data_IF_989181788537
#
_entry.id   IF_989181788537
#
_cell.length_a   1.000
_cell.length_b   1.000
_cell.length_c   1.000
_cell.angle_alpha   90.00
_cell.angle_beta   90.00
_cell.angle_gamma   90.00
#
_symmetry.space_group_name_H-M   'P 1'
#
loop_
_entity.id
_entity.type
_entity.pdbx_description
1 polymer ?
#
# COMPACT_ATOMS: atom_id res chain seq x y z
N UNK A 1 19.52 54.40 -15.97
CA UNK A 1 18.41 53.81 -15.26
C UNK A 1 18.49 52.06 -15.36
N UNK A 2 18.60 51.41 -15.23
CA UNK A 2 18.70 49.92 -15.68
C UNK A 2 17.32 49.38 -15.37
N UNK A 3 16.07 49.23 -16.68
CA UNK A 3 15.71 48.61 -16.88
C UNK A 3 15.32 47.45 -16.52
N UNK A 4 14.72 47.23 -15.08
CA UNK A 4 14.41 45.74 -14.77
C UNK A 4 13.43 44.78 -15.83
N UNK A 5 14.48 43.90 -16.10
CA UNK A 5 13.36 43.05 -17.60
C UNK A 5 12.11 42.55 -16.66
N UNK A 6 11.08 42.66 -17.21
CA UNK A 6 9.79 41.83 -16.37
C UNK A 6 10.36 40.81 -16.34
N UNK A 7 9.63 39.98 -15.06
CA UNK A 7 10.19 38.64 -14.43
C UNK A 7 9.61 37.79 -15.56
N UNK A 8 10.08 36.82 -15.63
CA UNK A 8 9.65 35.50 -16.81
C UNK A 8 9.16 34.53 -15.73
N UNK A 9 7.82 34.46 -16.25
CA UNK A 9 6.61 33.30 -15.76
C UNK A 9 6.96 32.07 -15.73
N UNK A 10 7.89 31.60 -16.75
CA UNK A 10 8.45 29.98 -17.02
C UNK A 10 9.26 30.09 -15.77
N UNK A 11 10.10 30.96 -15.75
CA UNK A 11 11.00 31.03 -14.26
C UNK A 11 10.46 31.07 -13.02
N UNK A 12 10.14 31.99 -12.75
CA UNK A 12 8.73 31.54 -11.42
C UNK A 12 8.11 30.70 -11.65
N UNK A 13 7.67 30.14 -12.28
CA UNK A 13 6.64 28.97 -12.52
C UNK A 13 7.70 27.73 -12.00
N UNK A 14 8.86 27.45 -12.51
CA UNK A 14 9.76 26.68 -12.20
C UNK A 14 10.00 26.91 -10.70
N UNK A 15 10.34 27.39 -9.85
CA UNK A 15 11.18 28.16 -9.39
C UNK A 15 10.28 27.88 -7.68
N UNK A 16 8.87 28.23 -8.15
CA UNK A 16 7.78 27.97 -6.88
C UNK A 16 6.19 27.07 -6.79
N UNK A 17 6.30 26.68 -8.29
CA UNK A 17 5.09 25.93 -8.88
C UNK A 17 5.33 24.28 -9.21
N UNK A 18 6.48 23.86 -9.93
CA UNK A 18 6.99 22.99 -10.71
C UNK A 18 7.14 22.02 -9.85
N UNK A 19 7.16 21.78 -8.78
CA UNK A 19 7.44 20.50 -7.85
C UNK A 19 6.26 19.97 -7.53
N UNK A 20 5.18 20.46 -7.75
CA UNK A 20 3.84 20.38 -7.11
C UNK A 20 2.74 20.07 -8.04
N UNK A 21 3.26 20.56 -9.40
CA UNK A 21 2.16 20.61 -10.88
C UNK A 21 3.02 20.82 -11.68
N UNK A 22 2.62 19.36 -12.44
CA UNK A 22 3.16 19.18 -13.94
C UNK A 22 2.37 19.34 -15.22
N UNK A 23 2.22 19.31 -16.20
CA UNK A 23 1.51 19.97 -17.43
C UNK A 23 0.20 19.25 -17.33
N UNK A 24 0.75 17.96 -17.35
CA UNK A 24 -0.72 17.18 -17.79
C UNK A 24 -0.69 15.60 -17.02
N UNK A 25 -0.51 16.01 -15.63
CA UNK A 25 -0.62 15.23 -14.43
C UNK A 25 -0.99 15.67 -13.34
N UNK A 26 -1.47 14.83 -12.55
CA UNK A 26 -1.80 15.37 -10.74
C UNK A 26 -0.84 14.36 -10.50
N UNK A 27 0.44 15.18 -9.17
CA UNK A 27 1.45 14.93 -8.65
C UNK A 27 1.03 14.81 -7.14
N UNK A 28 1.12 16.20 -6.39
CA UNK A 28 0.45 16.77 -4.99
C UNK A 28 -0.50 17.76 -5.32
N UNK A 29 -0.19 18.82 -6.21
CA UNK A 29 -1.51 19.70 -7.27
C UNK A 29 -1.94 18.85 -8.31
N UNK A 30 -2.80 19.96 -8.82
CA UNK A 30 -3.76 19.41 -10.19
C UNK A 30 -2.52 19.53 -11.03
N UNK A 31 -2.50 19.02 -12.21
CA UNK A 31 -2.51 19.36 -13.44
C UNK A 31 -2.58 21.00 -13.52
N UNK A 32 -1.76 21.60 -15.07
CA UNK A 32 -2.13 22.79 -15.70
C UNK A 32 -2.72 22.85 -16.29
N UNK A 33 -3.10 21.45 -16.79
CA UNK A 33 -4.78 21.15 -17.84
C UNK A 33 -5.72 21.18 -16.73
N UNK A 34 -5.37 20.65 -15.80
CA UNK A 34 -6.87 21.06 -14.77
C UNK A 34 -6.80 22.57 -14.01
N UNK A 35 -5.66 23.37 -14.02
CA UNK A 35 -5.73 24.98 -13.66
C UNK A 35 -6.02 25.97 -15.00
N UNK A 36 -5.78 24.97 -15.48
CA UNK A 36 -6.08 26.38 -17.06
C UNK A 36 -7.89 26.24 -17.07
N UNK A 37 -8.42 24.60 -16.96
CA UNK A 37 -10.05 24.55 -16.85
C UNK A 37 -10.71 25.40 -15.39
N UNK A 38 -10.20 25.90 -14.69
CA UNK A 38 -10.56 26.21 -13.28
C UNK A 38 -10.72 27.79 -13.50
N UNK A 39 -9.70 28.20 -14.23
CA UNK A 39 -8.69 29.71 -14.10
C UNK A 39 -9.08 30.17 -15.46
N UNK A 40 -9.40 29.72 -16.91
CA UNK A 40 -9.29 30.42 -18.14
C UNK A 40 -10.49 31.63 -17.86
N UNK A 41 -9.68 32.92 -18.24
CA UNK A 41 -10.28 33.75 -18.62
C UNK A 41 -10.82 34.69 -17.24
N UNK A 42 -9.91 33.79 -16.00
CA UNK A 42 -10.01 34.29 -14.62
C UNK A 42 -8.66 34.58 -13.46
N UNK A 43 -7.76 35.75 -14.11
CA UNK A 43 -6.30 35.74 -13.39
C UNK A 43 -6.79 36.08 -12.06
N UNK A 44 -7.96 37.19 -11.86
CA UNK A 44 -7.68 37.38 -10.18
C UNK A 44 -8.50 36.43 -9.60
N UNK A 45 -9.19 35.12 -10.04
CA UNK A 45 -9.67 34.31 -8.98
C UNK A 45 -8.13 33.64 -8.87
N UNK A 46 -7.56 33.37 -9.95
CA UNK A 46 -6.30 32.29 -9.42
C UNK A 46 -4.78 33.19 -8.70
N UNK A 47 -5.28 34.55 -8.67
CA UNK A 47 -4.30 35.26 -7.86
C UNK A 47 -5.00 34.90 -6.68
N UNK A 48 -6.41 35.40 -5.97
CA UNK A 48 -7.04 35.03 -5.14
C UNK A 48 -7.02 33.79 -4.46
N UNK A 49 -6.90 32.75 -5.00
CA UNK A 49 -6.70 31.51 -4.36
C UNK A 49 -5.16 31.00 -4.25
N UNK A 50 -4.16 31.49 -5.18
CA UNK A 50 -2.87 31.30 -5.01
C UNK A 50 -2.71 31.95 -3.78
N UNK A 51 -2.79 33.21 -3.27
CA UNK A 51 -2.61 33.68 -2.58
C UNK A 51 -3.13 33.09 -0.54
N UNK A 52 -4.26 32.86 -0.97
CA UNK A 52 -5.13 32.53 0.11
C UNK A 52 -5.72 30.92 -0.01
N UNK A 53 -4.61 30.11 -0.42
CA UNK A 53 -5.48 28.97 -0.50
C UNK A 53 -6.33 28.11 -0.12
N UNK A 54 -7.31 27.16 0.02
CA UNK A 54 -7.88 27.14 0.31
C UNK A 54 -8.20 24.87 0.40
N UNK A 55 -8.01 24.07 1.57
CA UNK A 55 -8.19 23.11 0.98
C UNK A 55 -9.41 22.64 0.77
N UNK A 56 -9.47 22.17 -0.82
CA UNK A 56 -10.46 21.40 -1.95
C UNK A 56 -10.67 20.22 -1.79
N UNK A 57 -9.80 19.11 -1.84
CA UNK A 57 -9.74 17.78 -1.83
C UNK A 57 -9.01 17.17 -0.30
N UNK A 58 -10.32 16.11 -0.07
CA UNK A 58 -10.21 15.62 1.36
C UNK A 58 -8.65 14.62 1.36
N UNK A 59 -7.50 14.53 2.29
CA UNK A 59 -6.58 13.74 1.57
C UNK A 59 -5.24 14.50 0.65
N UNK A 60 -5.73 15.62 0.55
CA UNK A 60 -4.54 16.57 -0.73
C UNK A 60 -3.68 17.28 0.84
N UNK A 61 -2.44 17.48 0.28
CA UNK A 61 -1.60 18.09 0.92
C UNK A 61 -1.77 19.62 0.46
N UNK A 62 -1.97 20.65 1.60
CA UNK A 62 -2.48 21.68 1.43
C UNK A 62 -1.39 22.64 1.04
N UNK A 63 -1.96 23.45 -0.14
CA UNK A 63 -1.10 24.45 -1.22
C UNK A 63 -0.42 25.62 -0.19
N UNK A 64 0.70 25.58 -0.28
CA UNK A 64 1.50 26.83 0.50
C UNK A 64 0.51 28.11 0.38
N UNK A 65 0.63 29.01 0.79
CA UNK A 65 0.59 30.57 0.14
C UNK A 65 1.60 31.24 -1.03
N UNK A 66 1.22 31.41 -1.40
CA UNK A 66 2.28 32.23 -2.85
C UNK A 66 2.31 33.61 -2.58
N UNK A 67 1.79 34.29 -1.10
CA UNK A 67 2.04 35.58 -1.30
C UNK A 67 3.40 36.39 -1.71
N UNK A 68 4.62 35.77 -1.42
CA UNK A 68 5.92 35.84 -1.40
C UNK A 68 6.26 36.11 -3.15
N UNK A 69 5.28 35.44 -3.80
CA UNK A 69 6.02 35.95 -5.53
C UNK A 69 4.92 36.99 -5.74
N UNK A 70 4.43 38.12 -5.27
CA UNK A 70 3.54 38.92 -5.30
C UNK A 70 2.49 38.98 -6.83
N UNK A 71 1.51 40.15 -7.01
CA UNK A 71 0.72 39.79 -7.80
C UNK A 71 1.08 40.03 -8.96
N UNK A 72 2.33 40.76 -9.30
CA UNK A 72 3.07 40.85 -10.54
C UNK A 72 3.58 38.94 -11.21
N UNK A 73 4.08 38.76 -10.29
CA UNK A 73 4.70 37.60 -10.18
C UNK A 73 3.83 36.53 -11.09
N UNK A 74 2.31 36.47 -9.84
CA UNK A 74 1.56 35.12 -9.84
C UNK A 74 0.57 35.64 -11.12
N UNK A 75 0.93 36.96 -12.08
CA UNK A 75 -0.37 37.07 -13.39
C UNK A 75 1.02 36.77 -14.27
N UNK A 76 2.31 36.67 -14.47
CA UNK A 76 3.06 35.96 -15.33
C UNK A 76 3.32 34.85 -15.05
N UNK A 77 2.81 33.75 -13.95
CA UNK A 77 2.69 32.61 -13.97
C UNK A 77 1.56 32.34 -14.71
N UNK A 78 0.13 32.95 -14.35
CA UNK A 78 -0.73 32.39 -14.46
C UNK A 78 -0.54 32.40 -16.18
N UNK A 79 -0.29 33.52 -17.28
CA UNK A 79 -0.08 33.36 -18.14
C UNK A 79 1.00 32.36 -19.12
N UNK A 80 1.93 32.04 -18.46
CA UNK A 80 2.90 30.53 -18.88
C UNK A 80 1.94 29.53 -18.60
N UNK A 81 0.75 29.20 -17.78
CA UNK A 81 0.31 28.52 -17.77
C UNK A 81 -0.82 28.29 -18.15
N UNK A 82 -1.85 29.09 -18.64
CA UNK A 82 -2.26 29.45 -19.73
C UNK A 82 -1.70 29.03 -20.97
N UNK A 83 -0.26 29.40 -21.30
CA UNK A 83 0.16 29.13 -22.57
C UNK A 83 0.74 27.70 -22.74
N UNK A 84 0.87 27.27 -21.91
CA UNK A 84 1.82 26.12 -21.99
C UNK A 84 0.59 25.25 -22.09
N UNK A 85 -0.52 24.67 -21.06
CA UNK A 85 -1.83 23.94 -21.47
C UNK A 85 -2.77 24.24 -22.17
N UNK A 86 -2.02 25.07 -23.15
CA UNK A 86 -3.23 25.24 -24.30
C UNK A 86 -3.02 23.97 -25.35
N UNK A 87 -4.30 23.62 -25.47
CA UNK A 87 -4.45 21.80 -26.71
C UNK A 87 -3.65 20.68 -25.37
N UNK A 88 -3.34 21.30 -24.75
CA UNK A 88 -2.53 19.88 -23.55
C UNK A 88 -4.19 19.06 -23.02
N UNK A 89 -3.58 17.49 -23.15
CA UNK A 89 -4.81 16.99 -22.32
C UNK A 89 -4.50 16.42 -21.05
N UNK A 90 -5.26 15.83 -20.29
CA UNK A 90 -4.46 15.35 -19.01
C UNK A 90 -4.59 14.07 -19.14
N UNK A 91 -3.31 13.80 -18.45
CA UNK A 91 -3.58 11.74 -18.93
C UNK A 91 -3.98 11.18 -17.62
N UNK A 92 -5.53 10.75 -18.21
CA UNK A 92 -5.75 9.98 -17.03
C UNK A 92 -4.80 9.03 -16.00
N UNK A 93 -4.56 8.76 -14.75
CA UNK A 93 -3.98 8.09 -14.30
C UNK A 93 -4.59 6.93 -14.11
N UNK A 94 -3.82 5.84 -15.08
CA UNK A 94 -4.13 4.14 -14.82
C UNK A 94 -4.38 4.02 -13.68
N UNK A 95 -4.99 3.53 -13.02
CA UNK A 95 -5.40 2.96 -11.81
C UNK A 95 -5.15 1.12 -12.15
N UNK A 96 -3.45 1.04 -11.98
CA UNK A 96 -3.78 -0.34 -12.01
C UNK A 96 -2.54 -0.91 -11.57
N UNK A 97 -1.72 -2.42 -11.23
CA UNK A 97 -0.76 -2.70 -10.77
C UNK A 97 -0.05 -2.39 -11.31
N UNK A 98 1.10 -1.41 -10.92
CA UNK A 98 2.34 -1.16 -12.05
C UNK A 98 3.11 -2.24 -12.24
N UNK A 99 2.94 -3.64 -11.64
CA UNK A 99 3.98 -4.46 -11.65
C UNK A 99 3.42 -5.79 -12.76
N UNK A 100 1.55 -5.64 -12.98
CA UNK A 100 0.67 -6.32 -13.68
C UNK A 100 1.45 -6.28 -15.76
N UNK A 101 1.62 -4.68 -16.01
CA UNK A 101 2.06 -4.37 -16.85
C UNK A 101 3.64 -4.80 -17.64
N UNK A 102 4.58 -5.44 -16.49
CA UNK A 102 5.41 -5.51 -16.72
C UNK A 102 5.95 -7.07 -16.85
N UNK A 103 6.10 -7.91 -18.22
CA UNK A 103 6.44 -9.27 -17.81
C UNK A 103 7.46 -9.99 -16.78
N UNK A 104 8.39 -8.75 -16.59
CA UNK A 104 9.62 -9.18 -15.66
C UNK A 104 9.34 -9.20 -14.36
N UNK A 105 8.27 -8.43 -14.27
CA UNK A 105 8.09 -7.67 -12.72
C UNK A 105 6.04 -8.69 -12.27
N UNK A 106 5.80 -8.95 -13.28
CA UNK A 106 4.42 -10.07 -12.86
C UNK A 106 4.84 -11.78 -12.69
N UNK A 107 5.89 -11.87 -12.21
CA UNK A 107 6.74 -13.20 -11.70
C UNK A 107 5.77 -13.32 -10.48
N UNK A 108 5.42 -14.31 -10.69
CA UNK A 108 4.72 -15.16 -9.21
C UNK A 108 5.69 -16.30 -8.48
N UNK A 109 5.94 -16.55 -7.82
CA UNK A 109 5.46 -15.53 -6.83
C UNK A 109 6.13 -14.49 -6.04
N UNK A 110 5.57 -13.34 -5.45
CA UNK A 110 6.43 -12.35 -5.50
C UNK A 110 5.97 -11.59 -4.00
N UNK A 111 6.57 -11.12 -2.98
CA UNK A 111 6.80 -10.41 -2.00
C UNK A 111 7.54 -9.02 -2.09
N UNK A 112 6.99 -8.33 -1.38
CA UNK A 112 7.02 -6.45 -1.29
C UNK A 112 6.92 -6.12 -0.15
N UNK A 113 8.24 -5.18 0.75
CA UNK A 113 8.29 -4.46 1.69
C UNK A 113 7.18 -3.15 1.11
N UNK A 114 6.23 -2.83 1.69
CA UNK A 114 5.24 -1.82 1.31
C UNK A 114 4.12 -1.77 2.56
N UNK A 115 3.95 -0.17 2.73
CA UNK A 115 3.18 0.26 3.51
C UNK A 115 1.43 -0.26 2.74
N UNK A 116 0.64 -1.07 3.92
CA UNK A 116 -0.19 -1.83 3.72
C UNK A 116 -1.15 -0.94 4.23
N UNK A 117 -2.45 -0.72 4.22
CA UNK A 117 -3.64 -1.01 4.88
C UNK A 117 -3.64 -1.77 6.45
N UNK A 118 -4.34 -1.07 7.70
CA UNK A 118 -4.48 -1.84 8.37
C UNK A 118 -3.22 -2.65 9.03
N UNK A 119 -2.18 -2.38 8.67
CA UNK A 119 -0.61 -2.65 9.19
C UNK A 119 0.06 -2.00 9.52
N UNK A 120 0.91 -2.22 10.12
CA UNK A 120 2.37 -1.36 10.51
C UNK A 120 3.00 -0.68 9.55
N UNK A 121 3.93 0.02 9.69
CA UNK A 121 5.04 0.26 8.77
C UNK A 121 6.18 -0.72 8.05
N UNK A 122 6.10 -1.60 9.18
CA UNK A 122 7.23 -3.02 8.55
C UNK A 122 5.98 -4.45 8.12
N UNK A 123 4.62 -3.71 7.31
CA UNK A 123 3.97 -4.58 6.77
C UNK A 123 5.03 -5.37 5.19
N UNK A 124 4.52 -6.35 4.95
CA UNK A 124 5.12 -7.66 3.59
C UNK A 124 4.22 -7.77 3.31
N UNK A 125 3.73 -7.10 1.80
CA UNK A 125 2.80 -7.64 0.77
C UNK A 125 3.54 -9.06 -0.04
N UNK A 126 2.43 -9.90 0.09
CA UNK A 126 2.95 -11.54 -0.45
C UNK A 126 1.54 -12.02 -1.49
N UNK A 127 2.04 -11.62 -2.91
CA UNK A 127 1.42 -13.04 -3.87
C UNK A 127 2.17 -13.91 -4.11
N UNK A 128 0.65 -14.99 -3.60
CA UNK A 128 1.30 -16.87 -3.80
C UNK A 128 1.38 -17.09 -5.00
N UNK A 129 0.08 -16.31 -5.76
CA UNK A 129 0.08 -17.16 -7.07
C UNK A 129 -0.85 -15.19 -7.97
N UNK A 130 -1.22 -15.78 -8.92
CA UNK A 130 -2.06 -14.62 -9.93
C UNK A 130 -3.43 -13.90 -8.94
N UNK A 131 -3.58 -14.80 -8.03
CA UNK A 131 -5.15 -14.02 -7.60
C UNK A 131 -5.24 -14.50 -5.95
N UNK A 132 -4.29 -14.98 -5.05
CA UNK A 132 -4.20 -15.17 -3.43
C UNK A 132 -2.91 -14.10 -3.05
N UNK A 133 -3.03 -13.67 -2.31
CA UNK A 133 -2.17 -12.46 -1.79
C UNK A 133 -2.33 -12.70 -0.11
N UNK A 134 -1.39 -12.15 0.34
CA UNK A 134 -1.34 -11.72 2.20
C UNK A 134 -0.88 -10.75 2.47
N UNK A 135 -1.27 -10.05 3.73
CA UNK A 135 -0.54 -9.40 4.11
C UNK A 135 0.09 -9.55 5.33
N UNK A 136 1.49 -9.88 5.62
CA UNK A 136 2.53 -10.40 6.43
C UNK A 136 2.93 -8.88 7.11
N UNK A 137 2.81 -8.67 8.59
CA UNK A 137 2.94 -7.80 9.09
C UNK A 137 4.59 -8.07 10.45
N UNK A 138 5.62 -7.73 10.00
CA UNK A 138 6.59 -7.78 10.61
C UNK A 138 6.65 -6.79 12.16
N UNK A 139 6.00 -6.01 12.04
CA UNK A 139 5.77 -5.42 13.42
C UNK A 139 5.28 -5.84 14.63
N UNK A 140 4.21 -6.62 14.29
CA UNK A 140 3.11 -7.40 14.76
C UNK A 140 3.24 -9.10 15.26
N UNK A 141 4.51 -9.64 13.85
CA UNK A 141 5.08 -10.75 13.64
C UNK A 141 3.89 -11.47 13.32
N UNK A 142 2.49 -11.30 12.60
CA UNK A 142 1.44 -11.91 12.37
C UNK A 142 0.95 -12.11 10.60
N UNK A 143 0.09 -12.60 10.35
CA UNK A 143 -0.90 -12.38 8.98
C UNK A 143 -1.63 -11.81 9.69
N UNK A 144 -2.01 -10.36 8.73
CA UNK A 144 -2.87 -9.49 9.35
C UNK A 144 -4.06 -9.75 8.40
N UNK A 145 -4.20 -10.24 7.27
CA UNK A 145 -5.63 -10.38 6.29
C UNK A 145 -4.86 -10.74 4.97
N UNK A 146 -5.87 -12.20 4.27
CA UNK A 146 -5.49 -12.62 2.71
C UNK A 146 -6.95 -12.09 1.73
N UNK A 147 -6.61 -11.57 0.74
CA UNK A 147 -7.40 -10.93 -0.12
C UNK A 147 -7.09 -12.40 -1.29
N UNK A 148 -8.06 -12.02 -2.18
CA UNK A 148 -8.20 -12.23 -3.61
C UNK A 148 -8.24 -11.78 -4.99
N UNK A 149 -8.07 -11.87 -5.93
CA UNK A 149 -8.32 -11.22 -7.41
C UNK A 149 -6.62 -10.68 -7.72
N UNK A 150 -6.43 -9.13 -8.04
CA UNK A 150 -4.95 -9.21 -8.03
C UNK A 150 -4.12 -8.41 -7.07
N UNK A 151 -3.09 -8.38 -7.45
CA UNK A 151 -2.09 -7.88 -6.30
C UNK A 151 -2.10 -6.64 -5.28
N UNK A 152 -1.33 -5.57 -5.56
CA UNK A 152 -1.47 -4.26 -4.90
C UNK A 152 -1.04 -3.44 -6.10
N UNK A 153 -1.56 -2.21 -5.84
CA UNK A 153 -1.49 -0.96 -6.76
C UNK A 153 -0.48 -0.38 -5.89
N UNK A 154 0.98 0.40 -6.14
CA UNK A 154 1.42 0.42 -4.83
C UNK A 154 2.02 2.25 -5.85
N UNK A 155 1.17 2.75 -6.92
CA UNK A 155 1.22 3.76 -7.09
C UNK A 155 1.31 5.30 -5.96
N UNK A 156 0.75 5.32 -5.16
CA UNK A 156 0.20 6.31 -4.61
C UNK A 156 1.45 6.14 -3.23
N UNK A 157 1.89 5.31 -3.36
CA UNK A 157 3.39 4.94 -2.27
C UNK A 157 4.73 5.49 -3.06
N UNK A 158 4.93 5.30 -4.32
CA UNK A 158 5.86 5.44 -4.82
C UNK A 158 6.30 7.38 -5.69
N UNK A 159 4.66 7.83 -5.80
CA UNK A 159 4.30 9.14 -6.54
C UNK A 159 4.29 10.05 -5.28
N UNK A 160 4.07 9.86 -3.78
CA UNK A 160 3.91 10.40 -2.71
C UNK A 160 5.36 10.42 -1.62
N UNK A 161 5.70 10.95 -0.77
CA UNK A 161 6.01 10.95 0.21
C UNK A 161 6.61 10.07 1.73
N UNK A 162 6.29 9.10 1.43
CA UNK A 162 6.19 8.10 1.56
C UNK A 162 4.90 7.98 2.87
N UNK A 163 3.93 8.65 2.71
CA UNK A 163 2.76 8.61 3.27
C UNK A 163 1.63 7.71 2.67
N UNK A 164 1.97 7.46 1.31
CA UNK A 164 0.63 6.99 0.33
C UNK A 164 0.59 5.14 1.44
N UNK A 165 -0.28 4.72 1.13
CA UNK A 165 -0.35 3.16 1.47
C UNK A 165 -1.47 2.57 0.03
N UNK A 166 -0.34 1.27 0.28
CA UNK A 166 -1.33 0.59 -0.62
C UNK A 166 -2.13 0.19 -1.36
N UNK A 167 -2.84 -0.18 -2.59
CA UNK A 167 -4.25 -0.56 -3.14
C UNK A 167 -4.30 -1.87 -2.76
N UNK A 168 -5.11 -2.40 -2.34
CA UNK A 168 -5.19 -3.64 -2.81
C UNK A 168 -6.37 -3.78 -3.63
N UNK A 169 -5.77 -4.49 -4.98
CA UNK A 169 -6.92 -5.26 -5.78
C UNK A 169 -7.54 -6.19 -6.08
N UNK A 170 -8.54 -6.49 -4.33
CA UNK A 170 -9.25 -7.50 -4.90
C UNK A 170 -10.01 -7.17 -3.28
N UNK A 171 -11.61 -8.36 -3.02
CA UNK A 171 -11.78 -7.88 -1.92
C UNK A 171 -10.86 -8.98 -0.62
N UNK A 172 -9.92 -8.44 0.37
CA UNK A 172 -10.24 -8.98 1.39
C UNK A 172 -11.47 -10.08 2.17
N UNK A 173 -10.83 -11.23 2.31
CA UNK A 173 -11.85 -12.89 2.30
C UNK A 173 -10.81 -12.74 3.59
N UNK A 174 -10.34 -12.60 4.45
CA UNK A 174 -9.94 -13.75 5.43
C UNK A 174 -8.98 -12.18 6.66
N UNK A 175 -8.89 -11.70 7.58
CA UNK A 175 -8.55 -10.86 8.64
C UNK A 175 -8.18 -11.95 9.80
N UNK A 176 -6.74 -11.45 10.37
CA UNK A 176 -6.39 -11.91 11.80
C UNK A 176 -6.48 -11.15 12.51
N UNK A 177 -7.52 -10.98 13.75
CA UNK A 177 -7.48 -10.17 14.46
C UNK A 177 -6.53 -9.85 15.35
N UNK A 178 -6.24 -11.03 15.97
CA UNK A 178 -5.03 -11.16 16.90
C UNK A 178 -4.11 -12.28 16.93
N UNK A 179 -2.83 -12.67 17.20
CA UNK A 179 -2.10 -13.78 16.77
C UNK A 179 -2.77 -15.41 17.16
N UNK A 180 -2.43 -15.94 16.79
CA UNK A 180 -2.98 -17.30 16.99
C UNK A 180 -2.61 -18.04 18.05
N UNK A 181 -1.20 -17.54 18.87
CA UNK A 181 -0.34 -17.91 19.99
C UNK A 181 -1.28 -16.67 21.27
N UNK A 182 -2.19 -16.41 20.90
CA UNK A 182 -2.94 -15.03 21.95
C UNK A 182 -2.77 -13.84 21.98
N UNK A 183 -3.42 -13.20 22.40
CA UNK A 183 -3.46 -11.70 22.24
C UNK A 183 -2.24 -11.11 22.75
N UNK A 184 -1.57 -11.64 24.52
CA UNK A 184 -1.06 -11.45 25.07
C UNK A 184 0.47 -12.08 25.12
N UNK A 185 0.66 -12.91 23.81
CA UNK A 185 2.05 -13.62 23.76
C UNK A 185 2.80 -12.12 23.21
N UNK A 186 3.70 -12.35 23.84
CA UNK A 186 5.19 -11.48 23.18
C UNK A 186 5.77 -11.99 22.05
N UNK A 187 5.43 -11.40 20.81
CA UNK A 187 5.98 -11.57 19.63
C UNK A 187 7.52 -10.60 19.12
N UNK A 188 7.82 -11.57 18.78
CA UNK A 188 9.60 -10.52 17.91
C UNK A 188 9.71 -11.35 16.80
N UNK A 189 9.59 -10.56 15.78
CA UNK A 189 10.35 -10.42 14.23
C UNK A 189 11.65 -11.24 14.42
N UNK A 190 12.03 -11.81 14.00
CA UNK A 190 13.33 -12.30 13.36
C UNK A 190 13.99 -12.42 12.19
N UNK A 191 13.63 -11.91 11.19
CA UNK A 191 13.52 -11.53 9.82
C UNK A 191 12.67 -13.04 8.72
N UNK A 192 12.85 -12.90 7.75
CA UNK A 192 12.56 -13.89 6.82
C UNK A 192 13.60 -14.41 5.71
N UNK A 193 13.69 -15.53 5.29
CA UNK A 193 13.96 -16.31 3.85
C UNK A 193 13.09 -16.62 2.85
N UNK A 194 13.25 -16.53 1.40
CA UNK A 194 12.84 -16.78 0.30
C UNK A 194 13.25 -18.14 0.04
N UNK A 195 12.62 -18.84 -0.66
CA UNK A 195 12.68 -20.46 -0.99
C UNK A 195 11.13 -20.62 -2.16
N UNK A 196 11.78 -20.41 -3.30
CA UNK A 196 11.01 -20.47 -4.38
C UNK A 196 10.55 -19.40 -4.37
N UNK A 197 10.70 -17.65 -3.90
CA UNK A 197 10.25 -17.02 -4.16
C UNK A 197 8.63 -16.87 -2.96
N UNK A 198 8.68 -17.89 -2.12
CA UNK A 198 7.65 -17.91 -1.29
C UNK A 198 8.70 -17.48 0.03
N UNK A 199 8.07 -16.33 1.14
CA UNK A 199 8.78 -16.02 2.46
C UNK A 199 8.70 -17.20 3.80
N UNK A 200 9.34 -17.45 4.14
CA UNK A 200 9.83 -18.38 5.24
C UNK A 200 10.02 -17.32 6.69
N UNK A 201 8.67 -16.81 7.46
CA UNK A 201 8.98 -16.01 8.38
C UNK A 201 9.66 -16.27 9.42
N UNK A 202 10.11 -15.72 10.61
CA UNK A 202 11.23 -16.68 11.81
C UNK A 202 10.78 -15.47 12.73
N UNK A 203 10.21 -15.97 13.76
CA UNK A 203 9.72 -14.89 15.13
C UNK A 203 9.88 -15.80 16.06
N UNK A 204 9.54 -15.28 17.58
CA UNK A 204 9.54 -16.00 18.58
C UNK A 204 7.91 -15.31 19.22
N UNK A 205 7.28 -16.30 19.78
CA UNK A 205 5.87 -16.34 20.59
C UNK A 205 5.98 -16.67 21.95
N UNK A 206 6.17 -15.46 22.99
CA UNK A 206 6.91 -15.83 23.77
C UNK A 206 8.25 -16.47 24.02
N UNK A 207 8.92 -17.53 24.54
CA UNK A 207 9.65 -18.22 24.45
C UNK A 207 10.06 -19.32 23.48
N UNK A 208 9.01 -19.23 22.27
CA UNK A 208 9.10 -20.27 21.27
C UNK A 208 9.26 -19.71 19.82
N UNK A 209 10.46 -20.06 19.69
CA UNK A 209 11.00 -20.30 18.46
C UNK A 209 9.47 -20.26 17.44
N UNK A 210 9.29 -19.80 16.57
CA UNK A 210 8.42 -20.35 15.08
C UNK A 210 8.98 -19.93 13.61
N UNK A 211 8.66 -20.67 12.72
CA UNK A 211 8.99 -20.74 11.58
C UNK A 211 7.25 -20.80 10.78
N UNK A 212 7.29 -19.78 10.01
CA UNK A 212 5.77 -19.56 9.24
C UNK A 212 5.82 -19.28 7.96
N UNK A 213 5.72 -20.25 6.83
CA UNK A 213 5.61 -20.28 5.47
C UNK A 213 4.30 -20.26 4.84
N UNK A 214 3.91 -19.82 4.10
CA UNK A 214 2.69 -19.79 2.64
C UNK A 214 3.02 -20.47 1.41
N UNK A 215 2.11 -21.35 0.82
CA UNK A 215 1.83 -21.57 -0.23
C UNK A 215 0.33 -21.33 -0.55
N UNK A 216 -0.07 -21.09 -2.28
CA UNK A 216 -1.29 -21.00 -2.44
C UNK A 216 -1.78 -22.27 -2.53
N UNK A 217 -3.22 -22.44 -2.18
CA UNK A 217 -4.05 -24.02 -2.56
C UNK A 217 -3.86 -24.54 -4.17
N UNK A 218 -4.04 -25.78 -4.26
CA UNK A 218 -3.67 -26.26 -5.44
C UNK A 218 -4.88 -25.65 -6.72
N UNK A 219 -5.98 -25.72 -5.94
CA UNK A 219 -7.21 -25.28 -6.59
C UNK A 219 -7.89 -24.26 -6.14
N UNK A 220 -8.28 -23.09 -6.42
CA UNK A 220 -9.37 -22.15 -5.95
C UNK A 220 -8.94 -21.32 -5.46
N UNK A 221 -9.56 -20.43 -4.90
CA UNK A 221 -9.16 -19.22 -3.41
C UNK A 221 -9.00 -19.56 -2.63
N UNK A 222 -7.63 -19.38 -1.74
CA UNK A 222 -7.06 -19.73 -0.63
C UNK A 222 -5.45 -20.09 -0.74
N UNK A 223 -4.69 -20.18 0.41
CA UNK A 223 -3.30 -20.60 1.00
C UNK A 223 -3.33 -21.64 2.31
N UNK A 224 -2.24 -22.26 1.78
CA UNK A 224 -1.90 -22.87 3.24
C UNK A 224 -0.50 -22.20 4.04
N UNK A 225 -1.28 -22.49 5.44
CA UNK A 225 -0.59 -22.05 6.29
C UNK A 225 0.76 -22.95 6.71
N UNK A 226 1.91 -23.02 7.04
CA UNK A 226 2.59 -23.72 7.77
C UNK A 226 3.32 -23.42 8.58
N UNK A 227 3.51 -24.15 9.75
CA UNK A 227 4.22 -23.73 11.00
C UNK A 227 4.88 -25.07 11.43
N UNK A 228 6.35 -24.08 12.08
CA UNK A 228 7.15 -25.31 12.39
C UNK A 228 7.34 -24.38 14.02
N UNK A 229 7.23 -25.32 15.64
CA UNK A 229 7.85 -25.03 16.38
C UNK A 229 8.73 -25.26 17.22
N UNK A 230 9.89 -24.59 17.44
CA UNK A 230 11.17 -25.17 17.70
C UNK A 230 10.49 -25.23 19.41
N UNK A 231 11.11 -26.47 20.23
CA UNK A 231 10.69 -26.50 21.50
C UNK A 231 9.25 -27.31 21.86
N UNK A 232 9.05 -27.57 21.00
CA UNK A 232 7.61 -28.03 20.88
C UNK A 232 7.25 -28.60 22.57
N UNK A 233 5.50 -27.96 22.60
CA UNK A 233 4.69 -27.94 23.75
C UNK A 233 3.24 -28.25 23.17
N UNK A 234 2.47 -29.12 23.98
CA UNK A 234 0.99 -28.68 23.65
C UNK A 234 0.40 -27.14 23.16
N UNK A 235 -0.07 -26.88 22.73
CA UNK A 235 -0.04 -25.76 22.62
C UNK A 235 -1.95 -25.96 21.82
N UNK A 236 -2.25 -24.68 22.29
CA UNK A 236 -3.97 -24.12 21.55
C UNK A 236 -3.69 -22.56 20.84
N UNK A 237 -4.19 -23.03 19.54
CA UNK A 237 -4.09 -21.76 18.68
C UNK A 237 -5.59 -21.50 18.39
N UNK A 238 -5.98 -20.44 18.30
CA UNK A 238 -6.66 -19.74 18.21
C UNK A 238 -7.72 -19.05 16.68
N UNK A 239 -8.01 -19.98 15.42
CA UNK A 239 -8.41 -19.50 14.38
C UNK A 239 -9.94 -18.76 14.22
N UNK A 240 -10.29 -17.72 14.69
CA UNK A 240 -12.16 -17.58 15.00
C UNK A 240 -12.74 -17.46 13.53
N UNK A 241 -13.76 -18.62 13.55
CA UNK A 241 -14.49 -18.25 12.53
C UNK A 241 -14.86 -17.16 11.42
N UNK A 242 -14.53 -17.19 10.02
CA UNK A 242 -15.21 -15.71 9.32
C UNK A 242 -15.93 -16.56 8.37
N UNK A 243 -17.43 -15.69 8.02
CA UNK A 243 -18.15 -15.56 7.17
C UNK A 243 -17.06 -15.65 5.59
N UNK A 244 -17.75 -17.43 4.91
CA UNK A 244 -16.45 -17.01 3.66
C UNK A 244 -15.10 -18.30 3.26
N UNK A 245 -15.01 -18.31 4.59
CA UNK A 245 -13.19 -18.99 4.79
C UNK A 245 -14.04 -20.17 6.14
N UNK A 246 -12.89 -20.88 5.13
CA UNK A 246 -13.19 -22.66 5.86
C UNK A 246 -11.68 -22.97 6.28
N UNK A 247 -11.36 -23.30 7.34
CA UNK A 247 -10.14 -23.50 7.55
C UNK A 247 -10.02 -25.28 7.92
N UNK A 248 -8.88 -25.64 7.71
CA UNK A 248 -8.46 -27.10 8.13
C UNK A 248 -7.12 -27.56 8.50
N UNK A 249 -7.03 -28.35 9.44
CA UNK A 249 -5.58 -28.81 10.14
C UNK A 249 -5.47 -30.15 9.39
N UNK A 250 -4.07 -30.31 8.91
CA UNK A 250 -3.58 -31.84 9.07
C UNK A 250 -2.98 -32.67 9.97
N UNK A 251 -2.77 -31.70 11.29
CA UNK A 251 -2.69 -32.41 12.55
C UNK A 251 -3.70 -31.32 13.91
N UNK A 252 -4.06 -32.19 14.96
CA UNK A 252 -4.07 -31.80 15.82
C UNK A 252 -5.89 -31.73 15.80
N UNK A 253 -6.56 -31.29 16.61
CA UNK A 253 -8.22 -30.97 17.10
C UNK A 253 -8.49 -29.81 16.62
N UNK A 254 -9.07 -29.49 15.79
CA UNK A 254 -9.56 -28.31 15.24
C UNK A 254 -11.15 -27.90 15.79
N UNK A 255 -11.95 -27.70 17.03
CA UNK A 255 -12.97 -27.25 17.19
C UNK A 255 -13.51 -25.93 17.53
N UNK A 256 -14.54 -25.24 16.97
CA UNK A 256 -14.73 -23.71 17.70
C UNK A 256 -14.08 -23.32 17.66
N UNK A 257 -13.18 -23.15 16.05
CA UNK A 257 -12.22 -22.12 15.95
C UNK A 257 -11.05 -22.18 16.68
N UNK A 258 -10.69 -23.48 17.42
CA UNK A 258 -9.63 -23.53 18.55
C UNK A 258 -8.97 -24.91 18.15
N UNK A 259 -7.21 -24.64 17.56
CA UNK A 259 -6.84 -25.96 17.07
C UNK A 259 -6.05 -26.53 18.54
N UNK A 260 -6.41 -27.58 19.01
CA UNK A 260 -5.57 -28.05 20.26
C UNK A 260 -4.20 -29.20 19.12
N UNK A 261 -2.95 -28.89 19.49
CA UNK A 261 -1.61 -29.67 19.26
C UNK A 261 -1.15 -30.46 20.36
N UNK A 262 -1.02 -31.59 20.21
CA UNK A 262 0.26 -32.40 21.39
C UNK A 262 1.36 -31.50 21.24
N UNK A 263 2.76 -31.50 22.04
CA UNK A 263 3.61 -31.60 21.45
C UNK A 263 4.49 -32.04 20.39
N UNK A 264 4.06 -32.93 19.74
CA UNK A 264 4.71 -33.66 18.79
C UNK A 264 4.10 -32.87 17.58
N UNK A 265 2.56 -32.68 17.71
CA UNK A 265 1.85 -32.10 16.54
C UNK A 265 1.98 -30.86 16.09
N UNK A 266 2.54 -29.66 17.24
CA UNK A 266 2.76 -28.66 17.35
C UNK A 266 4.20 -28.46 16.52
N UNK A 267 5.11 -29.14 16.87
CA UNK A 267 6.53 -29.24 15.97
C UNK A 267 6.56 -28.91 14.69
N UNK A 268 5.69 -29.43 14.00
CA UNK A 268 5.53 -29.43 12.62
C UNK A 268 3.67 -29.56 12.09
N UNK A 269 2.88 -28.59 11.64
CA UNK A 269 1.71 -28.75 10.99
C UNK A 269 1.27 -27.52 9.81
N UNK A 270 0.16 -28.45 9.58
CA UNK A 270 -0.56 -26.95 8.55
C UNK A 270 -2.11 -26.79 8.84
N UNK A 271 -2.22 -25.39 7.95
CA UNK A 271 -4.02 -25.06 7.83
C UNK A 271 -3.84 -24.60 7.06
N UNK A 272 -4.91 -25.06 6.15
CA UNK A 272 -5.34 -24.60 5.05
C UNK A 272 -6.73 -23.49 4.91
N UNK A 273 -6.56 -22.97 4.14
CA UNK A 273 -7.47 -21.64 4.31
C UNK A 273 -7.73 -21.84 2.82
N UNK A 274 -9.55 -21.73 2.62
CA UNK A 274 -10.35 -22.04 1.83
C UNK A 274 -11.30 -20.49 1.76
N UNK A 275 -10.86 -20.03 0.38
CA UNK A 275 -11.81 -18.44 0.32
C UNK A 275 -13.02 -18.38 0.15
N UNK A 276 -13.97 -17.96 -0.36
CA UNK A 276 -14.98 -18.02 -0.96
C UNK A 276 -15.34 -16.46 -1.35
#
# INVERSE_FOLDING_TARGET
MAVSAAPDGKQLFTMNCSACHLLDQMVVGPSLVEIRGLYIGKPDDFLKWSIAPQKKRPGAIDMPSMVHVGEEGLRVIYDHIMEVSKGAVEKKREKGDPYAASPTQAVRPQVMRIFMPDASPASIAVALDDVNGLCWDAGSSRLRYAWTGGFIAGFSYWQGNGNGLAEILGPVRYTEQASPFGADTAMKFLGYKLKGGLPIFRYTAGARMVTESYSPVADGLGFVRSFSVGTPVAVVLDFPAQSGVTVTADKGKLEGGKLSLTPAEAAAFTLTYSLK
#
